data_IF_536250259470
#
_entry.id   IF_536250259470
#
_cell.length_a   1.000
_cell.length_b   1.000
_cell.length_c   1.000
_cell.angle_alpha   90.00
_cell.angle_beta   90.00
_cell.angle_gamma   90.00
#
_symmetry.space_group_name_H-M   'P 1'
#
loop_
_entity.id
_entity.type
_entity.pdbx_description
1 polymer ?
#
# COMPACT_ATOMS: atom_id res chain seq x y z
N UNK A 1 -50.65 8.07 10.81
CA UNK A 1 -50.10 8.51 9.82
C UNK A 1 -48.47 9.11 10.21
N UNK A 2 -48.35 10.55 11.01
CA UNK A 2 -47.00 11.05 11.24
C UNK A 2 -46.23 10.42 12.59
N UNK A 3 -46.47 9.43 12.94
CA UNK A 3 -45.36 8.71 13.45
C UNK A 3 -44.09 7.77 13.22
N UNK A 4 -45.02 7.29 11.79
CA UNK A 4 -44.37 5.96 10.67
C UNK A 4 -43.13 7.09 9.98
N UNK A 5 -43.49 8.80 9.78
CA UNK A 5 -42.57 9.03 9.14
C UNK A 5 -41.41 9.70 9.64
N UNK A 6 -41.55 9.67 11.08
CA UNK A 6 -40.65 10.42 11.80
C UNK A 6 -39.43 9.07 12.32
N UNK A 7 -40.19 7.42 12.80
CA UNK A 7 -39.25 6.66 12.59
C UNK A 7 -38.33 6.40 11.07
N UNK A 8 -39.33 6.40 10.04
CA UNK A 8 -38.27 5.94 8.89
C UNK A 8 -37.14 7.13 8.95
N UNK A 9 -37.12 8.35 9.38
CA UNK A 9 -36.55 9.32 8.66
C UNK A 9 -35.46 9.63 10.09
N UNK A 10 -35.69 8.81 11.21
CA UNK A 10 -34.35 8.54 12.41
C UNK A 10 -33.70 7.65 11.97
N UNK A 11 -34.05 6.12 11.51
CA UNK A 11 -33.60 5.23 10.62
C UNK A 11 -32.93 5.60 9.52
N UNK A 12 -33.14 6.68 8.71
CA UNK A 12 -32.37 6.65 7.58
C UNK A 12 -31.19 8.10 8.21
N UNK A 13 -31.19 8.55 8.52
CA UNK A 13 -30.42 9.33 9.76
C UNK A 13 -29.30 8.76 10.34
N UNK A 14 -29.36 7.69 11.39
CA UNK A 14 -28.72 6.54 11.27
C UNK A 14 -28.03 5.74 10.89
N UNK A 15 -28.30 5.12 9.81
CA UNK A 15 -27.58 4.52 8.61
C UNK A 15 -26.82 5.11 7.59
N UNK A 16 -27.11 6.45 7.11
CA UNK A 16 -26.06 6.81 6.51
C UNK A 16 -24.66 7.76 7.43
N UNK A 17 -25.49 8.38 8.61
CA UNK A 17 -24.16 8.35 9.94
C UNK A 17 -23.88 7.14 10.25
N UNK A 18 -23.78 5.95 10.16
CA UNK A 18 -22.94 4.91 10.60
C UNK A 18 -21.97 4.78 9.15
N UNK A 19 -22.48 4.84 7.75
CA UNK A 19 -21.66 5.07 7.24
C UNK A 19 -20.89 5.83 6.41
N UNK A 20 -21.10 7.13 6.80
CA UNK A 20 -20.04 8.21 6.87
C UNK A 20 -18.95 8.17 8.20
N UNK A 21 -19.51 7.83 9.21
CA UNK A 21 -18.52 7.12 10.16
C UNK A 21 -17.76 5.89 9.97
N UNK A 22 -17.87 4.78 8.87
CA UNK A 22 -17.43 4.06 8.76
C UNK A 22 -16.86 3.95 7.69
N UNK A 23 -16.50 5.33 6.46
CA UNK A 23 -15.93 5.47 5.85
C UNK A 23 -14.76 6.50 6.12
N UNK A 24 -14.63 7.13 7.55
CA UNK A 24 -13.93 8.42 8.09
C UNK A 24 -13.04 7.22 9.16
N UNK A 25 -13.44 6.21 9.65
CA UNK A 25 -12.70 5.42 11.03
C UNK A 25 -12.21 4.57 9.97
N UNK A 26 -12.09 3.95 8.39
CA UNK A 26 -11.30 3.19 7.52
C UNK A 26 -10.24 3.66 6.74
N UNK A 27 -10.78 5.21 6.22
CA UNK A 27 -9.76 5.70 5.48
C UNK A 27 -8.65 5.92 6.15
N UNK A 28 -7.65 5.64 5.81
CA UNK A 28 -6.31 6.08 6.13
C UNK A 28 -5.37 6.96 4.91
N UNK A 29 -5.39 8.00 5.09
CA UNK A 29 -4.86 8.85 3.80
C UNK A 29 -3.81 9.82 5.03
N UNK A 30 -2.54 9.26 5.41
CA UNK A 30 -1.70 10.07 5.53
C UNK A 30 -1.02 11.00 5.62
N UNK A 31 -0.47 11.76 5.43
CA UNK A 31 0.63 12.76 5.10
C UNK A 31 1.88 13.33 6.53
N UNK A 32 3.15 12.86 5.62
CA UNK A 32 3.90 13.00 6.71
C UNK A 32 3.30 14.43 7.55
N UNK A 33 4.23 14.86 8.23
CA UNK A 33 4.33 16.06 9.16
C UNK A 33 5.00 17.12 8.45
N UNK A 34 4.91 18.76 8.19
CA UNK A 34 5.69 19.50 7.73
C UNK A 34 6.38 19.58 8.51
N UNK A 35 8.47 19.85 7.69
CA UNK A 35 9.71 19.84 8.66
C UNK A 35 9.89 18.85 8.08
N UNK A 36 11.61 18.63 8.66
CA UNK A 36 12.54 17.96 8.71
C UNK A 36 12.21 16.73 9.49
N UNK A 37 12.31 15.64 8.87
CA UNK A 37 11.44 14.18 9.58
C UNK A 37 13.16 14.00 9.80
N UNK A 38 13.66 13.80 10.96
CA UNK A 38 14.72 12.53 11.22
C UNK A 38 14.06 11.32 11.17
N UNK A 39 14.68 10.21 10.88
CA UNK A 39 14.65 8.87 10.62
C UNK A 39 16.28 8.53 10.80
N UNK A 40 16.06 7.59 12.19
CA UNK A 40 17.13 7.01 12.46
C UNK A 40 18.35 5.55 11.26
N UNK A 41 16.98 5.16 10.61
CA UNK A 41 17.58 4.11 9.50
C UNK A 41 17.04 4.69 7.70
N UNK A 42 18.12 5.01 7.45
CA UNK A 42 17.94 5.14 5.67
C UNK A 42 16.64 3.67 4.95
N UNK A 43 15.85 4.29 4.23
CA UNK A 43 14.79 3.43 3.43
C UNK A 43 15.59 2.77 2.74
N UNK A 44 17.10 3.48 1.92
CA UNK A 44 17.52 2.71 1.35
C UNK A 44 19.45 1.90 1.98
N UNK A 45 19.24 1.61 3.12
CA UNK A 45 19.32 0.85 3.76
C UNK A 45 18.71 -0.87 4.10
N UNK A 46 17.61 -0.80 3.60
CA UNK A 46 17.03 -2.03 3.54
C UNK A 46 17.28 -3.41 2.50
N UNK A 47 16.89 -4.30 2.40
CA UNK A 47 16.97 -5.12 1.49
C UNK A 47 15.34 -6.13 1.71
N UNK A 48 15.52 -6.96 0.60
CA UNK A 48 14.23 -8.14 0.65
C UNK A 48 14.85 -8.62 -0.35
N UNK A 49 14.44 -10.12 -0.26
CA UNK A 49 14.11 -11.13 -1.63
C UNK A 49 13.05 -10.77 -2.41
N UNK A 50 13.59 -10.84 -4.00
CA UNK A 50 12.43 -10.69 -5.13
C UNK A 50 11.62 -12.21 -5.18
N UNK A 51 10.99 -11.91 -6.06
CA UNK A 51 9.81 -13.24 -6.36
C UNK A 51 10.72 -14.20 -6.29
N UNK A 52 11.85 -14.40 -6.96
CA UNK A 52 12.92 -15.47 -7.61
C UNK A 52 14.02 -16.16 -6.15
N UNK A 53 13.82 -15.59 -4.82
CA UNK A 53 14.30 -15.27 -4.22
C UNK A 53 15.85 -15.09 -3.97
N UNK A 54 16.19 -13.85 -5.23
CA UNK A 54 17.51 -12.94 -4.85
C UNK A 54 17.18 -11.56 -4.08
N UNK A 55 18.11 -11.61 -3.18
CA UNK A 55 18.04 -10.45 -2.53
C UNK A 55 18.55 -9.05 -3.38
N UNK A 56 17.35 -8.01 -2.94
CA UNK A 56 17.45 -6.53 -3.56
C UNK A 56 17.73 -6.15 -2.77
N UNK A 57 19.20 -5.26 -3.57
CA UNK A 57 19.59 -3.80 -1.96
C UNK A 57 18.31 -2.76 -2.64
N UNK A 58 17.89 -1.99 -1.73
CA UNK A 58 16.82 -0.84 -1.94
C UNK A 58 18.01 0.09 -2.10
N UNK A 59 19.33 0.42 -2.21
CA UNK A 59 20.00 1.41 -2.65
C UNK A 59 19.62 1.34 -3.94
N UNK A 60 19.66 0.60 -5.02
CA UNK A 60 19.60 0.66 -6.17
C UNK A 60 18.05 1.61 -6.35
N UNK A 61 17.10 1.92 -5.82
CA UNK A 61 16.03 3.15 -6.13
C UNK A 61 16.40 4.43 -5.61
N UNK A 62 17.98 4.79 -5.07
CA UNK A 62 17.89 5.97 -4.78
C UNK A 62 17.72 7.03 -6.02
N UNK A 63 17.01 8.49 -5.48
CA UNK A 63 17.00 9.52 -6.45
C UNK A 63 15.37 8.80 -6.94
N UNK A 64 14.95 7.77 -7.11
CA UNK A 64 13.64 7.71 -7.27
C UNK A 64 12.39 7.83 -6.55
N UNK A 65 11.39 8.32 -7.40
CA UNK A 65 9.86 7.93 -6.13
C UNK A 65 9.64 6.34 -5.80
N UNK A 66 8.88 5.90 -5.03
CA UNK A 66 9.17 4.39 -4.79
C UNK A 66 7.48 4.58 -4.11
N UNK A 67 6.91 3.71 -4.61
CA UNK A 67 5.44 3.03 -4.60
C UNK A 67 5.14 1.64 -3.63
N UNK A 68 5.23 1.32 -2.54
CA UNK A 68 5.45 0.19 -2.30
C UNK A 68 3.77 -0.11 -2.08
N UNK A 69 3.90 -1.61 -1.86
CA UNK A 69 2.09 -1.56 -2.01
C UNK A 69 2.21 -3.50 -1.24
N UNK A 70 1.13 -4.15 -0.32
CA UNK A 70 1.18 -5.51 -0.13
C UNK A 70 -0.19 -5.75 -0.78
N UNK A 71 -0.41 -7.11 -1.82
CA UNK A 71 -1.40 -7.28 -2.66
C UNK A 71 -1.43 -8.87 -2.10
N UNK A 72 -2.29 -9.23 -3.11
CA UNK A 72 -2.90 -10.71 -2.93
C UNK A 72 -3.73 -11.04 -4.37
N UNK A 73 -3.45 -12.03 -4.38
CA UNK A 73 -4.32 -12.54 -5.50
C UNK A 73 -5.96 -12.87 -5.55
N UNK A 74 -6.70 -13.30 -4.41
CA UNK A 74 -7.72 -13.33 -4.60
C UNK A 74 -8.72 -12.43 -3.35
N UNK A 75 -8.13 -11.04 -3.54
CA UNK A 75 -8.72 -10.08 -2.62
C UNK A 75 -9.67 -9.24 -3.21
N UNK A 76 -11.09 -8.62 -3.05
CA UNK A 76 -11.89 -7.42 -3.39
C UNK A 76 -11.27 -6.52 -4.34
N UNK A 77 -9.76 -6.22 -3.77
CA UNK A 77 -9.26 -5.39 -4.96
C UNK A 77 -8.28 -5.73 -5.88
N UNK A 78 -7.89 -7.03 -6.04
CA UNK A 78 -7.18 -7.63 -6.80
C UNK A 78 -6.99 -6.40 -8.34
N UNK A 79 -8.02 -6.41 -8.90
CA UNK A 79 -8.16 -5.46 -10.48
C UNK A 79 -7.48 -4.02 -10.01
N UNK A 80 -6.60 -3.84 -8.17
CA UNK A 80 -5.91 -2.68 -8.68
C UNK A 80 -5.06 -2.70 -8.86
N UNK A 81 -4.09 -3.83 -9.58
CA UNK A 81 -2.94 -4.18 -10.32
C UNK A 81 -2.87 -4.26 -11.73
N UNK A 82 -4.25 -3.98 -12.18
CA UNK A 82 -4.61 -3.53 -13.82
C UNK A 82 -3.87 -1.53 -13.90
N UNK A 83 -3.96 -1.09 -12.48
CA UNK A 83 -4.12 0.71 -12.20
C UNK A 83 -2.73 0.25 -12.01
N UNK A 84 -1.94 -0.66 -11.10
CA UNK A 84 -0.39 -0.26 -10.56
C UNK A 84 -0.01 -0.28 -11.99
N UNK A 85 0.27 -1.59 -12.44
CA UNK A 85 0.69 -1.81 -14.12
C UNK A 85 0.15 -0.58 -15.63
N UNK A 86 -1.11 0.32 -15.40
CA UNK A 86 -0.70 1.36 -15.82
C UNK A 86 0.02 2.89 -15.27
N UNK A 87 0.09 3.23 -14.01
CA UNK A 87 0.90 3.88 -13.07
C UNK A 87 2.24 3.86 -13.68
N UNK A 88 2.86 2.37 -13.56
CA UNK A 88 4.23 1.55 -14.10
C UNK A 88 4.47 2.25 -15.61
N UNK A 89 3.84 1.83 -16.62
CA UNK A 89 3.79 1.96 -17.75
C UNK A 89 4.06 3.92 -18.20
N UNK A 90 2.98 4.21 -17.25
CA UNK A 90 3.27 5.61 -17.37
C UNK A 90 4.50 6.66 -17.02
N UNK A 91 4.84 6.34 -15.81
CA UNK A 91 5.29 6.81 -15.18
C UNK A 91 7.17 5.96 -14.54
N UNK A 92 7.36 4.86 -15.53
CA UNK A 92 8.42 3.82 -14.70
C UNK A 92 9.98 4.80 -14.21
N UNK A 93 10.18 6.09 -15.06
CA UNK A 93 11.37 6.66 -15.54
C UNK A 93 10.96 7.76 -14.11
N UNK A 94 10.06 7.93 -13.48
CA UNK A 94 10.16 8.74 -12.05
C UNK A 94 9.62 7.94 -10.95
N UNK A 95 8.70 6.85 -10.62
CA UNK A 95 8.26 5.74 -10.02
C UNK A 95 8.71 4.51 -9.96
N UNK A 96 8.51 3.77 -8.79
CA UNK A 96 9.09 2.24 -9.31
C UNK A 96 8.18 1.98 -8.02
N UNK A 97 7.60 0.68 -8.65
CA UNK A 97 6.63 0.18 -7.82
C UNK A 97 6.98 -1.26 -6.81
N UNK A 98 6.98 -1.19 -5.76
CA UNK A 98 7.43 -2.48 -5.29
C UNK A 98 6.38 -3.04 -4.25
N UNK A 99 6.26 -4.51 -5.04
CA UNK A 99 5.04 -5.06 -4.82
C UNK A 99 5.40 -6.44 -3.66
N UNK A 100 4.43 -6.64 -2.66
CA UNK A 100 4.69 -7.57 -1.39
C UNK A 100 3.51 -8.73 -1.53
N UNK A 101 3.62 -9.50 -2.34
CA UNK A 101 2.90 -10.53 -1.68
C UNK A 101 2.04 -11.18 -0.65
N UNK A 102 1.23 -11.31 0.11
CA UNK A 102 1.07 -11.09 1.86
C UNK A 102 -0.19 -12.37 1.78
N UNK A 103 -0.04 -13.42 2.95
CA UNK A 103 -1.25 -13.90 3.33
C UNK A 103 -1.95 -13.87 4.55
N UNK A 104 -1.18 -12.48 5.08
CA UNK A 104 -1.53 -11.86 6.14
C UNK A 104 -3.25 -11.13 6.59
N UNK A 105 -3.95 -11.46 5.36
CA UNK A 105 -5.62 -10.50 5.27
C UNK A 105 -6.33 -11.64 4.72
N UNK A 106 -7.09 -12.51 5.45
CA UNK A 106 -7.99 -13.14 4.93
C UNK A 106 -7.29 -14.12 4.01
N UNK A 107 -6.51 -14.76 4.63
CA UNK A 107 -5.90 -16.24 3.91
C UNK A 107 -5.78 -16.00 1.71
N UNK A 108 -6.03 -14.56 1.43
CA UNK A 108 -6.13 -13.99 0.23
C UNK A 108 -4.54 -14.57 -0.67
N UNK A 109 -3.73 -14.73 -0.18
CA UNK A 109 -2.51 -14.90 -0.75
C UNK A 109 -1.96 -16.41 -0.54
N UNK A 110 -2.46 -17.51 -0.99
CA UNK A 110 -2.67 -19.18 -0.81
C UNK A 110 -1.73 -19.13 -1.86
N UNK A 111 -1.40 -19.09 -2.66
CA UNK A 111 -0.23 -19.46 -3.62
C UNK A 111 1.38 -19.80 -3.76
N UNK A 112 2.53 -20.29 -3.87
CA UNK A 112 3.61 -20.08 -4.22
C UNK A 112 3.97 -18.81 -5.11
N UNK A 113 5.02 -18.66 -4.41
CA UNK A 113 6.37 -17.42 -5.41
C UNK A 113 5.75 -17.45 -7.19
N UNK A 114 5.82 -18.89 -7.63
CA UNK A 114 5.91 -19.10 -8.86
C UNK A 114 4.54 -18.88 -9.00
N UNK A 115 3.78 -19.13 -8.63
CA UNK A 115 2.50 -19.18 -9.03
C UNK A 115 1.38 -17.73 -8.57
N UNK A 116 2.15 -17.35 -8.01
CA UNK A 116 2.00 -15.19 -7.49
C UNK A 116 2.12 -15.03 -8.67
N UNK A 117 3.78 -15.10 -9.31
CA UNK A 117 4.15 -14.52 -10.47
C UNK A 117 3.27 -14.46 -11.27
N UNK A 118 3.27 -16.35 -11.95
CA UNK A 118 2.17 -16.35 -13.17
C UNK A 118 1.44 -15.72 -13.28
N UNK A 119 0.17 -16.09 -11.92
CA UNK A 119 -0.80 -14.98 -11.84
C UNK A 119 -0.84 -13.48 -12.12
N UNK A 120 0.02 -13.14 -11.85
CA UNK A 120 0.55 -11.16 -11.61
C UNK A 120 0.73 -11.18 -13.63
N UNK A 121 1.57 -12.49 -13.89
CA UNK A 121 2.09 -11.95 -15.57
C UNK A 121 1.10 -12.06 -16.82
N UNK A 122 0.52 -13.71 -16.22
CA UNK A 122 -0.80 -13.74 -17.26
C UNK A 122 -2.24 -12.42 -17.48
N UNK A 123 -2.69 -12.33 -15.92
CA UNK A 123 -3.87 -11.70 -15.81
C UNK A 123 -3.57 -10.81 -15.44
N UNK A 124 -2.54 -9.52 -15.59
CA UNK A 124 -2.06 -8.24 -15.45
C UNK A 124 -1.27 -7.56 -16.14
N UNK A 125 -0.37 -8.77 -16.91
CA UNK A 125 0.75 -8.45 -17.59
C UNK A 125 2.30 -7.98 -16.75
N UNK A 126 1.65 -7.58 -15.59
CA UNK A 126 2.60 -6.86 -14.62
C UNK A 126 4.36 -7.24 -14.56
N UNK A 127 4.92 -6.35 -14.89
CA UNK A 127 6.23 -6.20 -15.22
C UNK A 127 7.09 -5.10 -14.14
N UNK A 128 6.50 -4.77 -13.17
CA UNK A 128 7.21 -3.78 -11.75
C UNK A 128 7.55 -5.08 -10.91
N UNK A 129 8.40 -4.58 -10.47
CA UNK A 129 9.33 -5.23 -8.87
C UNK A 129 8.50 -5.96 -8.10
N UNK A 130 7.97 -7.88 -7.89
CA UNK A 130 7.87 -8.49 -7.30
C UNK A 130 8.87 -8.81 -6.78
N UNK A 131 8.35 -9.03 -4.50
CA UNK A 131 8.96 -9.39 -3.74
C UNK A 131 8.57 -10.73 -3.31
N UNK A 132 9.14 -12.01 -2.58
CA UNK A 132 9.02 -12.92 -2.51
C UNK A 132 7.71 -12.81 -1.41
N UNK A 133 6.60 -13.96 -1.09
CA UNK A 133 5.74 -13.82 -0.13
C UNK A 133 6.37 -13.19 0.86
N UNK A 134 5.67 -12.76 1.78
CA UNK A 134 5.91 -12.74 3.17
C UNK A 134 4.56 -12.09 4.15
N UNK A 135 5.19 -11.83 5.85
CA UNK A 135 4.46 -11.18 6.42
C UNK A 135 4.66 -9.54 6.78
N UNK A 136 3.40 -9.01 6.18
CA UNK A 136 3.45 -7.29 6.37
C UNK A 136 3.29 -6.95 6.99
N UNK A 137 2.52 -7.53 8.19
CA UNK A 137 1.82 -7.41 9.24
C UNK A 137 2.48 -8.25 10.51
N UNK A 138 1.97 -7.86 12.18
CA UNK A 138 2.54 -8.67 13.54
C UNK A 138 3.82 -8.62 13.50
N UNK A 139 4.63 -9.56 14.38
CA UNK A 139 5.71 -9.97 15.45
C UNK A 139 6.69 -10.21 13.87
N UNK A 140 6.40 -10.85 13.03
CA UNK A 140 7.35 -11.57 12.15
C UNK A 140 7.08 -10.90 10.67
N UNK A 141 6.77 -9.78 10.51
CA UNK A 141 6.73 -8.94 9.19
C UNK A 141 7.80 -8.63 8.87
N UNK A 142 8.47 -8.62 7.77
CA UNK A 142 9.62 -8.13 6.92
C UNK A 142 10.33 -6.97 7.74
N UNK A 143 11.35 -6.63 7.36
CA UNK A 143 11.76 -5.64 7.14
C UNK A 143 11.93 -4.60 6.52
N UNK A 144 11.24 -4.38 5.54
CA UNK A 144 10.36 -3.06 4.98
C UNK A 144 9.56 -3.07 5.84
N UNK A 145 8.80 -3.60 5.88
CA UNK A 145 7.18 -2.98 6.72
C UNK A 145 7.89 -3.06 8.18
N UNK A 146 8.90 -3.54 8.94
CA UNK A 146 9.05 -3.04 10.06
C UNK A 146 9.41 -1.27 9.88
N UNK A 147 10.40 -1.07 9.00
CA UNK A 147 10.74 0.89 8.36
C UNK A 147 9.45 0.79 8.24
N UNK A 148 8.38 0.77 7.48
CA UNK A 148 7.48 1.29 7.21
C UNK A 148 6.16 1.65 8.54
N UNK A 149 6.62 0.83 9.28
CA UNK A 149 5.78 0.80 10.74
C UNK A 149 5.87 1.39 11.79
N UNK A 150 7.47 2.25 11.99
CA UNK A 150 8.27 2.64 13.21
C UNK A 150 8.59 3.75 13.11
N UNK A 151 7.92 4.56 13.72
CA UNK A 151 8.18 5.85 13.90
C UNK A 151 9.80 6.40 14.17
N UNK A 152 10.29 5.30 14.72
CA UNK A 152 11.75 5.58 15.76
C UNK A 152 12.77 5.38 13.78
N UNK A 153 12.31 4.30 12.71
CA UNK A 153 12.43 4.18 11.91
C UNK A 153 12.56 5.24 10.73
N UNK A 154 11.46 5.63 9.95
CA UNK A 154 10.85 6.47 9.17
C UNK A 154 10.65 7.70 9.58
N UNK A 155 10.54 8.22 10.95
CA UNK A 155 10.22 9.11 11.88
C UNK A 155 8.77 9.81 11.75
N UNK A 156 8.04 8.96 11.52
CA UNK A 156 6.49 9.35 11.79
C UNK A 156 5.43 8.91 11.93
N UNK A 157 5.62 7.33 11.26
CA UNK A 157 4.38 6.62 10.86
C UNK A 157 4.78 5.24 11.66
N UNK A 158 3.64 4.62 12.48
CA UNK A 158 3.32 3.53 13.07
C UNK A 158 2.20 2.67 12.82
N UNK A 159 1.87 3.05 11.88
CA UNK A 159 0.48 2.56 11.18
C UNK A 159 1.23 1.39 10.09
N UNK A 160 0.68 0.30 10.40
CA UNK A 160 0.94 -1.47 9.44
C UNK A 160 -0.76 -1.61 8.59
N UNK A 161 -0.32 -2.51 7.40
CA UNK A 161 -1.26 -1.97 6.52
C UNK A 161 -2.61 -2.53 7.34
N UNK A 162 -3.71 -2.57 7.53
CA UNK A 162 -4.90 -2.87 8.09
C UNK A 162 -5.97 -3.79 6.84
N UNK A 163 -5.03 -3.82 5.59
CA UNK A 163 -5.73 -4.96 4.25
C UNK A 163 -4.71 -5.10 3.52
N UNK A 164 -4.83 -5.75 2.05
CA UNK A 164 -4.23 -5.45 0.98
C UNK A 164 -4.41 -5.00 0.06
N UNK A 165 -4.11 -4.49 -0.73
CA UNK A 165 -3.84 -2.80 -1.35
C UNK A 165 -3.63 -1.87 -0.68
N UNK A 166 -2.73 -2.11 0.81
CA UNK A 166 -2.59 -0.85 1.24
C UNK A 166 -1.11 0.14 1.01
N UNK A 167 -1.01 1.32 0.71
CA UNK A 167 -0.17 1.73 -0.24
C UNK A 167 1.04 3.18 1.14
N UNK A 168 2.52 2.64 0.56
CA UNK A 168 3.11 3.56 1.23
C UNK A 168 4.36 4.63 -0.11
N UNK A 169 4.00 5.93 0.09
CA UNK A 169 4.69 6.91 -0.65
C UNK A 169 6.19 6.89 -0.26
N UNK A 170 6.83 6.66 -1.08
CA UNK A 170 8.74 7.65 -0.77
C UNK A 170 9.42 8.41 -1.55
N UNK A 171 9.54 9.31 -1.25
CA UNK A 171 10.04 10.58 -2.19
C UNK A 171 11.76 10.15 -2.57
N UNK A 172 12.43 10.84 -3.15
CA UNK A 172 13.54 10.40 -3.60
C UNK A 172 14.55 10.44 -2.84
N UNK A 173 14.66 11.05 -1.57
CA UNK A 173 15.43 11.16 -1.12
C UNK A 173 15.29 9.91 0.25
N UNK A 174 14.33 9.12 0.25
CA UNK A 174 13.92 7.89 0.89
C UNK A 174 13.21 8.04 2.13
N UNK A 175 12.34 8.85 2.49
CA UNK A 175 11.41 10.02 3.30
C UNK A 175 9.98 9.49 2.88
N UNK A 176 9.37 8.80 3.90
CA UNK A 176 8.73 8.04 4.09
C UNK A 176 7.26 9.46 4.06
N UNK A 177 6.48 9.70 3.04
CA UNK A 177 5.71 10.72 2.56
C UNK A 177 4.12 10.64 2.97
N UNK A 178 3.85 9.72 2.46
CA UNK A 178 2.13 9.24 2.66
C UNK A 178 1.69 7.75 2.91
N UNK A 179 0.45 7.68 3.92
CA UNK A 179 0.09 5.88 3.92
C UNK A 179 -1.06 5.91 3.27
N UNK A 180 -1.36 5.00 2.76
CA UNK A 180 -3.01 5.31 1.85
C UNK A 180 -3.23 4.17 2.14
N UNK A 181 -5.01 4.03 2.67
CA UNK A 181 -5.98 2.69 2.55
C UNK A 181 -5.82 2.27 1.23
N UNK A 182 -6.48 1.02 1.30
CA UNK A 182 -6.50 0.01 0.59
C UNK A 182 -7.35 -0.03 -0.69
N UNK A 183 -9.06 1.47 -0.29
CA UNK A 183 -9.04 1.70 -1.19
C UNK A 183 -8.86 2.93 -2.26
N UNK A 184 -8.08 3.49 -1.78
CA UNK A 184 -7.47 4.60 -2.99
C UNK A 184 -6.60 3.72 -4.02
N UNK A 185 -7.39 4.43 -4.96
CA UNK A 185 -7.08 3.62 -6.28
C UNK A 185 -5.62 4.32 -6.94
N UNK A 186 -4.89 3.48 -6.94
CA UNK A 186 -3.57 4.04 -7.90
C UNK A 186 -3.19 4.60 -8.59
N UNK A 187 -4.11 5.08 -9.98
CA UNK A 187 -4.13 6.03 -10.46
C UNK A 187 -5.11 7.41 -9.63
N UNK A 188 -5.63 7.10 -8.68
CA UNK A 188 -6.35 8.30 -7.77
C UNK A 188 -5.52 9.32 -8.00
N UNK A 189 -5.57 11.17 -7.84
CA UNK A 189 -5.15 12.29 -8.15
C UNK A 189 -3.33 12.17 -7.09
N UNK A 190 -4.28 12.06 -5.55
CA UNK A 190 -3.02 11.90 -4.53
C UNK A 190 -1.62 11.03 -5.06
N UNK A 191 -1.96 9.93 -5.70
CA UNK A 191 -0.86 9.65 -6.25
C UNK A 191 -0.41 9.82 -7.12
N UNK A 192 -1.06 10.42 -8.05
CA UNK A 192 0.03 10.95 -9.71
C UNK A 192 0.28 11.75 -9.39
N UNK A 193 -0.32 13.20 -8.08
CA UNK A 193 0.51 14.16 -8.36
C UNK A 193 1.55 14.21 -7.30
N UNK A 194 1.37 13.07 -6.19
CA UNK A 194 2.97 12.27 -6.01
C UNK A 194 4.37 12.06 -6.84
N UNK A 195 3.52 11.66 -7.74
CA UNK A 195 5.11 11.25 -8.93
C UNK A 195 4.57 12.19 -9.49
N UNK A 196 4.51 13.20 -9.67
CA UNK A 196 4.44 14.31 -11.31
C UNK A 196 5.54 15.68 -10.20
N UNK A 197 5.01 15.74 -9.33
CA UNK A 197 5.65 17.02 -8.39
C UNK A 197 6.84 16.35 -7.48
#
# INVERSE_FOLDING_TARGET
MKVVLIVALSTLISVSGIYVLREKVFKVNDQAPDGDIINDKSFYSLEANDIDGKTISFSKYKGKKVLIVNVASKCGYTNQYKDLQELHRKYNDKLTILAFPSNNFGFQEPGSNDQIEEFCETNYGIDFQLFEKSNVRGKNRNNVYKWLSSVESNGWNDKSPRWNFFKYLIDERGMLKSVLSSNVNPLDKEIVDFVIN
#
